data_IF_767758005597
#
_entry.id   IF_767758005597
#
_cell.length_a   1.000
_cell.length_b   1.000
_cell.length_c   1.000
_cell.angle_alpha   90.00
_cell.angle_beta   90.00
_cell.angle_gamma   90.00
#
_symmetry.space_group_name_H-M   'P 1'
#
loop_
_entity.id
_entity.type
_entity.pdbx_description
1 polymer ?
#
# COMPACT_ATOMS: atom_id res chain seq x y z
N UNK A 1 5.74 -36.25 47.91
CA UNK A 1 5.49 -37.11 46.61
C UNK A 1 4.81 -36.52 45.85
N UNK A 2 5.25 -35.53 44.93
CA UNK A 2 4.56 -34.58 43.52
C UNK A 2 4.34 -35.14 43.12
N UNK A 3 3.35 -35.48 42.06
CA UNK A 3 2.75 -36.41 41.41
C UNK A 3 3.37 -35.87 40.17
N UNK A 4 4.32 -36.63 39.15
CA UNK A 4 4.73 -36.25 37.91
C UNK A 4 3.57 -36.22 37.50
N UNK A 5 3.31 -35.19 36.69
CA UNK A 5 2.23 -34.81 36.03
C UNK A 5 2.62 -34.68 34.40
N UNK A 6 2.71 -36.56 33.85
CA UNK A 6 3.15 -36.57 32.56
C UNK A 6 2.52 -35.70 31.64
N UNK A 7 2.51 -34.47 30.94
CA UNK A 7 2.29 -33.39 29.95
C UNK A 7 2.62 -34.46 28.71
N UNK A 8 1.28 -34.72 28.79
CA UNK A 8 1.20 -35.43 27.05
C UNK A 8 1.07 -34.05 26.06
N UNK A 9 1.93 -34.65 25.03
CA UNK A 9 2.14 -33.88 23.55
C UNK A 9 0.37 -34.63 23.04
N UNK A 10 0.57 -33.40 22.40
CA UNK A 10 -1.00 -33.14 21.43
C UNK A 10 -0.27 -32.90 19.89
N UNK A 11 -1.23 -33.90 19.31
CA UNK A 11 -1.17 -33.20 17.75
C UNK A 11 -1.97 -32.41 17.38
N UNK A 12 -2.42 -31.34 16.18
CA UNK A 12 -3.12 -30.54 16.18
C UNK A 12 -4.62 -31.34 16.43
N UNK A 13 -4.80 -32.68 15.82
CA UNK A 13 -5.78 -33.11 15.23
C UNK A 13 -6.48 -34.08 16.40
N UNK A 14 -5.56 -33.85 17.69
CA UNK A 14 -5.90 -34.61 18.75
C UNK A 14 -6.70 -33.46 19.93
N UNK A 15 -6.33 -32.55 19.72
CA UNK A 15 -7.10 -31.26 20.19
C UNK A 15 -8.30 -30.92 20.71
N UNK A 16 -8.98 -30.44 21.70
CA UNK A 16 -10.19 -30.23 21.66
C UNK A 16 -10.82 -28.85 20.62
N UNK A 17 -12.13 -29.58 19.98
CA UNK A 17 -12.49 -28.64 19.12
C UNK A 17 -12.69 -27.46 19.63
N UNK A 18 -13.04 -26.77 20.79
CA UNK A 18 -13.32 -25.62 20.95
C UNK A 18 -11.66 -24.86 20.41
N UNK A 19 -10.51 -25.99 21.09
CA UNK A 19 -8.97 -25.36 20.74
C UNK A 19 -8.70 -25.39 19.56
N UNK A 20 -9.38 -26.22 18.38
CA UNK A 20 -8.38 -26.15 17.37
C UNK A 20 -9.69 -24.90 16.28
N UNK A 21 -10.68 -24.63 16.68
CA UNK A 21 -11.07 -23.21 16.46
C UNK A 21 -10.25 -22.41 16.34
N UNK A 22 -9.19 -22.02 16.58
CA UNK A 22 -8.08 -21.01 17.43
C UNK A 22 -6.34 -21.37 17.26
N UNK A 23 -6.28 -22.19 17.32
CA UNK A 23 -4.72 -22.65 17.39
C UNK A 23 -4.21 -23.09 15.94
N UNK A 24 -3.04 -22.90 15.58
CA UNK A 24 -2.66 -23.14 14.40
C UNK A 24 -2.67 -24.62 14.55
N UNK A 25 -2.62 -24.68 13.03
CA UNK A 25 -2.75 -26.80 12.83
C UNK A 25 -1.24 -27.25 12.78
N UNK A 26 -0.31 -26.17 12.41
CA UNK A 26 1.33 -26.64 11.92
C UNK A 26 2.03 -27.19 13.30
N UNK A 27 1.31 -27.19 14.28
CA UNK A 27 2.03 -27.24 15.53
C UNK A 27 1.44 -28.52 16.71
N UNK A 28 2.35 -28.36 17.38
CA UNK A 28 2.05 -29.64 18.49
C UNK A 28 2.11 -28.81 19.86
N UNK A 29 1.41 -29.21 20.55
CA UNK A 29 0.93 -28.20 21.77
C UNK A 29 0.93 -29.23 23.08
N UNK A 30 1.51 -28.88 24.16
CA UNK A 30 1.79 -29.53 25.73
C UNK A 30 1.01 -28.69 26.24
N UNK A 31 -0.20 -29.03 26.38
CA UNK A 31 -1.22 -28.65 27.35
C UNK A 31 -0.83 -28.86 28.94
N UNK A 32 -0.90 -27.81 29.92
CA UNK A 32 -0.50 -27.81 31.25
C UNK A 32 -1.85 -27.52 31.72
N UNK A 33 -2.52 -26.67 31.14
CA UNK A 33 -3.94 -26.33 32.01
C UNK A 33 -5.32 -25.86 30.90
N UNK A 34 -6.12 -26.18 30.68
CA UNK A 34 -7.18 -25.82 30.20
C UNK A 34 -8.52 -25.78 30.77
N UNK A 35 -8.87 -24.35 30.99
CA UNK A 35 -9.83 -24.19 31.82
C UNK A 35 -11.20 -23.93 30.73
N UNK A 36 -12.20 -23.86 30.57
CA UNK A 36 -13.70 -24.11 29.43
C UNK A 36 -14.27 -23.37 30.64
N UNK A 37 -14.69 -21.69 29.88
CA UNK A 37 -15.40 -20.58 31.06
C UNK A 37 -16.71 -20.65 30.12
N UNK A 38 -17.80 -20.51 31.14
CA UNK A 38 -18.75 -20.01 30.60
C UNK A 38 -19.45 -19.36 29.25
N UNK A 39 -19.95 -19.87 28.50
CA UNK A 39 -19.80 -18.76 26.70
C UNK A 39 -20.64 -17.43 26.99
N UNK A 40 -19.92 -16.30 26.54
CA UNK A 40 -20.34 -15.00 26.61
C UNK A 40 -21.43 -14.76 25.46
N UNK A 41 -22.33 -14.43 26.21
CA UNK A 41 -23.74 -13.77 24.91
C UNK A 41 -23.66 -12.33 24.77
N UNK A 42 -23.14 -12.10 23.42
CA UNK A 42 -23.18 -10.26 23.25
C UNK A 42 -24.74 -9.83 23.16
N UNK A 43 -24.81 -8.50 23.37
CA UNK A 43 -25.60 -7.99 22.77
C UNK A 43 -27.17 -7.82 21.66
N UNK A 44 -25.81 -8.48 20.50
CA UNK A 44 -26.68 -9.13 19.43
C UNK A 44 -26.88 -10.84 19.52
N UNK A 45 -26.95 -11.30 20.84
CA UNK A 45 -27.51 -12.96 21.23
C UNK A 45 -26.25 -13.56 19.80
N UNK A 46 -25.33 -13.21 20.29
CA UNK A 46 -24.04 -14.57 19.46
C UNK A 46 -23.51 -14.74 21.00
N UNK A 47 -23.34 -15.96 20.90
CA UNK A 47 -23.10 -16.92 21.54
C UNK A 47 -21.12 -16.53 21.46
N UNK A 48 -20.34 -16.60 22.17
CA UNK A 48 -18.87 -16.61 22.05
C UNK A 48 -17.79 -17.75 23.15
N UNK A 49 -17.51 -18.72 22.61
CA UNK A 49 -16.97 -19.65 23.53
C UNK A 49 -15.34 -19.03 24.31
N UNK A 50 -15.29 -18.96 25.61
CA UNK A 50 -14.71 -18.93 26.26
C UNK A 50 -13.93 -20.18 26.93
N UNK A 51 -12.58 -19.78 27.51
CA UNK A 51 -11.76 -20.46 27.59
C UNK A 51 -10.04 -19.51 28.27
N UNK A 52 -9.64 -20.33 29.08
CA UNK A 52 -8.04 -20.66 29.17
C UNK A 52 -7.38 -21.20 28.85
N UNK A 53 -6.15 -21.06 28.63
CA UNK A 53 -5.12 -22.49 28.30
C UNK A 53 -3.39 -21.75 28.76
N UNK A 54 -3.19 -22.57 29.44
CA UNK A 54 -1.63 -22.61 29.22
C UNK A 54 -1.05 -24.05 28.63
N UNK A 55 0.18 -23.66 27.49
CA UNK A 55 0.37 -24.97 26.83
C UNK A 55 1.67 -24.22 26.75
N UNK A 56 2.49 -25.56 25.98
CA UNK A 56 4.07 -25.21 25.57
C UNK A 56 4.16 -25.63 24.43
N UNK A 57 4.65 -24.59 22.90
CA UNK A 57 4.41 -24.91 21.45
C UNK A 57 5.82 -25.57 21.55
N UNK A 58 5.97 -26.01 19.93
CA UNK A 58 7.11 -26.27 19.33
C UNK A 58 7.44 -25.11 17.88
N UNK A 59 7.84 -23.93 18.88
CA UNK A 59 8.99 -22.53 18.85
C UNK A 59 9.42 -22.31 19.74
N UNK A 60 10.94 -22.53 18.91
CA UNK A 60 12.61 -22.06 19.75
C UNK A 60 13.25 -21.22 19.88
N UNK A 61 12.65 -20.10 19.04
CA UNK A 61 13.02 -18.31 18.60
C UNK A 61 11.75 -18.01 18.75
N UNK A 62 12.38 -16.50 18.51
CA UNK A 62 11.57 -15.02 18.74
C UNK A 62 10.91 -15.29 17.38
N UNK A 63 11.20 -15.38 16.28
CA UNK A 63 10.60 -15.75 14.56
C UNK A 63 9.65 -16.84 14.57
N UNK A 64 9.65 -17.68 15.33
CA UNK A 64 9.30 -18.29 15.33
C UNK A 64 7.58 -18.49 16.38
N UNK A 65 7.85 -17.72 17.36
CA UNK A 65 6.92 -17.34 17.69
C UNK A 65 6.06 -16.04 17.65
N UNK A 66 6.60 -15.53 16.51
CA UNK A 66 5.71 -14.51 15.65
C UNK A 66 5.38 -15.08 14.83
N UNK A 67 5.29 -16.15 13.86
CA UNK A 67 4.95 -17.08 12.99
C UNK A 67 3.71 -17.70 13.63
N UNK A 68 4.17 -18.48 14.93
CA UNK A 68 2.45 -18.75 15.54
C UNK A 68 1.69 -18.01 15.96
N UNK A 69 2.10 -16.50 16.39
CA UNK A 69 0.87 -15.64 16.97
C UNK A 69 0.83 -14.76 15.64
N UNK A 70 0.91 -14.54 14.65
CA UNK A 70 0.37 -14.66 13.47
C UNK A 70 -0.47 -15.30 12.70
N UNK A 71 -0.30 -16.97 12.86
CA UNK A 71 -1.17 -17.72 12.58
C UNK A 71 -2.68 -18.39 13.35
N UNK A 72 -2.31 -17.53 14.66
CA UNK A 72 -3.13 -17.37 15.64
C UNK A 72 -4.38 -16.62 15.50
N UNK A 73 -3.60 -15.46 14.91
CA UNK A 73 -4.93 -14.08 14.50
C UNK A 73 -5.48 -14.46 13.47
N UNK A 74 -4.59 -15.18 12.74
CA UNK A 74 -5.40 -15.41 11.44
C UNK A 74 -6.79 -16.32 11.54
N UNK A 75 -6.30 -17.37 11.87
CA UNK A 75 -7.47 -18.45 12.76
C UNK A 75 -8.71 -18.11 13.15
N UNK A 76 -8.39 -17.26 14.54
CA UNK A 76 -9.16 -16.96 15.36
C UNK A 76 -10.08 -16.04 15.40
N UNK A 77 -9.59 -15.17 13.76
CA UNK A 77 -10.09 -14.20 13.55
C UNK A 77 -9.57 -12.71 14.62
N UNK A 78 -8.91 -12.99 15.58
CA UNK A 78 -8.73 -11.85 16.32
C UNK A 78 -7.72 -10.27 15.90
N UNK A 79 -7.96 -9.96 16.09
CA UNK A 79 -6.71 -8.40 16.51
C UNK A 79 -6.08 -8.56 17.75
N UNK A 80 -5.12 -8.43 18.26
CA UNK A 80 -4.53 -8.61 19.17
C UNK A 80 -3.41 -7.86 19.25
N UNK A 81 -3.35 -6.47 19.74
CA UNK A 81 -2.19 -5.32 19.81
C UNK A 81 -0.65 -5.68 21.06
N UNK A 82 0.14 -5.77 21.11
CA UNK A 82 1.97 -5.91 21.61
C UNK A 82 0.74 -4.42 22.89
N UNK A 83 1.09 -4.53 23.83
CA UNK A 83 0.67 -3.41 24.90
C UNK A 83 1.99 -3.50 25.89
N UNK A 84 2.59 -4.88 25.48
CA UNK A 84 3.95 -5.08 27.31
C UNK A 84 5.20 -5.42 25.81
N UNK A 85 6.10 -5.28 25.45
CA UNK A 85 7.45 -5.87 25.18
C UNK A 85 8.82 -5.19 26.29
N UNK A 86 9.12 -6.71 26.69
CA UNK A 86 9.80 -6.31 27.90
C UNK A 86 11.56 -6.31 26.99
N UNK A 87 12.27 -5.46 27.94
CA UNK A 87 13.56 -5.25 27.53
C UNK A 87 14.14 -6.24 28.64
N UNK A 88 14.96 -7.79 28.05
CA UNK A 88 15.34 -8.36 28.26
C UNK A 88 17.07 -8.01 28.59
N UNK A 89 17.05 -8.42 30.10
CA UNK A 89 18.45 -8.02 30.45
C UNK A 89 19.28 -8.66 31.24
N UNK A 90 18.24 -10.10 31.24
CA UNK A 90 18.93 -11.81 31.82
C UNK A 90 19.69 -12.51 30.80
N UNK A 91 20.21 -13.37 30.94
CA UNK A 91 20.28 -14.43 30.10
C UNK A 91 19.36 -15.84 29.83
N UNK A 92 18.41 -15.62 30.83
CA UNK A 92 17.63 -16.72 31.25
C UNK A 92 16.12 -16.53 30.02
N UNK A 93 15.51 -15.34 30.12
CA UNK A 93 14.20 -14.90 29.19
C UNK A 93 15.22 -14.75 27.81
N UNK A 94 14.63 -15.57 26.89
CA UNK A 94 14.59 -15.13 25.20
C UNK A 94 14.00 -14.00 24.95
N UNK A 95 13.05 -14.40 25.23
CA UNK A 95 11.27 -13.66 24.77
C UNK A 95 10.59 -13.17 25.50
N UNK A 96 9.32 -12.67 25.71
CA UNK A 96 8.62 -12.29 26.28
C UNK A 96 7.76 -11.16 25.45
N UNK A 97 6.72 -11.29 25.77
CA UNK A 97 5.36 -10.09 24.65
C UNK A 97 3.93 -10.37 25.60
N UNK A 98 3.54 -9.65 25.84
CA UNK A 98 2.15 -9.56 26.01
C UNK A 98 0.90 -8.69 24.62
N UNK A 99 0.23 -9.67 25.00
CA UNK A 99 -0.85 -8.84 23.61
C UNK A 99 -2.19 -8.62 24.54
N UNK A 100 -2.59 -7.53 24.08
CA UNK A 100 -4.03 -7.90 24.67
C UNK A 100 -5.01 -7.30 23.35
N UNK A 101 -6.34 -7.93 23.07
CA UNK A 101 -7.16 -7.78 22.09
C UNK A 101 -7.24 -5.95 21.57
N UNK A 102 -7.60 -5.58 20.86
CA UNK A 102 -7.31 -4.13 20.01
C UNK A 102 -8.59 -3.17 20.76
N UNK A 103 -9.40 -3.85 21.33
CA UNK A 103 -10.65 -3.63 21.94
C UNK A 103 -10.94 -3.37 23.71
N UNK A 104 -9.25 -3.70 24.12
CA UNK A 104 -9.23 -3.65 25.52
C UNK A 104 -8.54 -1.97 26.11
N UNK A 105 -8.62 -1.69 27.30
CA UNK A 105 -8.85 -0.93 27.83
C UNK A 105 -6.62 -0.57 28.08
N UNK A 106 -5.83 -1.92 28.01
CA UNK A 106 -4.77 -1.31 28.01
C UNK A 106 -4.08 -0.98 26.25
N UNK A 107 -4.34 -1.26 25.30
CA UNK A 107 -4.79 -1.02 24.40
C UNK A 107 -4.61 0.53 24.25
N UNK A 108 -5.59 1.03 24.36
CA UNK A 108 -6.00 2.27 24.52
C UNK A 108 -5.11 2.94 25.51
N UNK A 109 -5.50 2.44 26.38
CA UNK A 109 -3.72 3.54 27.49
C UNK A 109 -3.15 3.67 26.51
N UNK A 110 -2.30 2.59 26.13
CA UNK A 110 -1.10 2.85 25.83
C UNK A 110 -1.04 3.60 24.33
N UNK A 111 -2.15 3.96 23.70
CA UNK A 111 -2.61 4.46 22.39
C UNK A 111 -2.74 6.31 22.82
N UNK A 112 -2.18 6.52 23.60
CA UNK A 112 -2.85 8.08 24.23
C UNK A 112 -3.95 8.39 24.19
N UNK A 113 -5.34 9.91 25.21
CA UNK A 113 -5.86 9.75 24.90
C UNK A 113 -5.78 10.75 23.32
N UNK A 114 -6.64 10.33 22.43
CA UNK A 114 -7.37 10.49 21.39
C UNK A 114 -8.35 11.00 21.67
N UNK A 115 -9.17 12.26 20.82
CA UNK A 115 -10.85 12.47 21.16
C UNK A 115 -10.54 11.82 20.41
N UNK A 116 -11.75 10.77 20.82
CA UNK A 116 -13.34 10.10 20.01
C UNK A 116 -13.95 10.90 19.13
N UNK A 117 -13.76 10.96 17.84
CA UNK A 117 -14.27 12.17 17.04
C UNK A 117 -15.65 11.30 17.24
N UNK A 118 -16.23 10.31 17.42
CA UNK A 118 -17.80 10.07 17.63
C UNK A 118 -17.69 9.12 18.68
N UNK A 119 -18.04 9.27 20.02
CA UNK A 119 -18.07 8.14 21.07
C UNK A 119 -19.02 7.35 21.15
N UNK A 120 -20.01 7.69 20.41
CA UNK A 120 -21.51 6.43 20.25
C UNK A 120 -21.58 5.75 18.91
N UNK A 121 -20.19 6.02 18.07
CA UNK A 121 -20.68 5.23 17.25
C UNK A 121 -20.45 3.76 17.35
N UNK A 122 -21.15 2.32 16.40
CA UNK A 122 -20.86 1.13 17.15
C UNK A 122 -18.79 0.96 16.63
N UNK A 123 -18.28 1.42 16.34
CA UNK A 123 -16.93 1.75 15.58
C UNK A 123 -16.18 2.64 17.19
N UNK A 124 -17.06 2.72 18.18
CA UNK A 124 -16.72 3.48 19.52
C UNK A 124 -16.04 2.41 20.58
N UNK A 125 -14.14 2.66 19.82
CA UNK A 125 -13.24 1.44 20.49
C UNK A 125 -13.08 1.01 21.44
N UNK A 126 -14.09 1.05 22.45
CA UNK A 126 -13.61 0.41 23.67
C UNK A 126 -14.68 0.18 24.73
N UNK A 127 -14.12 -1.86 24.62
CA UNK A 127 -15.54 -1.96 25.30
C UNK A 127 -15.29 -2.76 26.68
N UNK A 128 -13.55 -2.78 26.69
CA UNK A 128 -12.49 -3.11 28.25
C UNK A 128 -12.61 -4.57 27.59
N UNK A 129 -12.41 -5.59 26.51
CA UNK A 129 -12.19 -6.68 26.53
C UNK A 129 -11.13 -7.31 26.96
N UNK A 130 -11.24 -8.21 27.59
CA UNK A 130 -10.46 -8.87 28.88
C UNK A 130 -9.48 -9.87 28.38
N UNK A 131 -9.47 -10.30 27.24
CA UNK A 131 -8.83 -11.34 25.66
C UNK A 131 -7.31 -10.75 25.69
N UNK A 132 -6.58 -11.61 26.45
CA UNK A 132 -5.16 -11.58 26.27
C UNK A 132 -4.41 -12.90 26.00
N UNK A 133 -2.60 -12.63 25.45
CA UNK A 133 -2.21 -13.79 25.50
C UNK A 133 -1.02 -13.12 26.08
N UNK A 134 -0.01 -14.29 26.81
CA UNK A 134 1.59 -13.90 27.10
C UNK A 134 2.27 -15.31 25.89
N UNK A 135 3.26 -14.73 26.08
CA UNK A 135 4.54 -15.49 25.28
C UNK A 135 5.33 -15.26 25.49
N UNK A 136 6.88 -16.53 26.38
CA UNK A 136 7.18 -16.45 26.82
C UNK A 136 8.19 -17.74 26.51
N UNK A 137 9.38 -17.37 26.12
CA UNK A 137 10.73 -18.28 25.71
C UNK A 137 11.56 -18.39 26.57
N UNK A 138 12.38 -19.53 27.03
CA UNK A 138 13.24 -18.82 28.02
C UNK A 138 14.20 -20.50 28.07
N UNK A 139 15.78 -19.94 28.12
CA UNK A 139 16.70 -20.60 27.66
C UNK A 139 16.70 -22.18 28.05
N UNK A 140 16.58 -22.24 29.77
CA UNK A 140 16.62 -23.56 29.94
C UNK A 140 15.01 -24.58 29.33
N UNK A 141 14.45 -24.26 28.90
CA UNK A 141 13.55 -24.75 27.54
C UNK A 141 13.61 -25.03 26.18
N UNK A 142 14.90 -24.37 25.46
CA UNK A 142 15.53 -24.88 24.57
C UNK A 142 15.69 -26.01 24.37
N UNK A 143 16.22 -26.93 25.00
CA UNK A 143 16.50 -28.44 25.43
C UNK A 143 14.90 -29.11 25.52
N UNK A 144 13.97 -28.58 25.04
CA UNK A 144 12.98 -29.35 25.36
C UNK A 144 12.42 -29.01 23.70
N UNK A 145 11.47 -30.55 23.11
CA UNK A 145 10.65 -29.78 21.72
C UNK A 145 9.70 -28.85 21.61
N UNK A 146 9.34 -28.55 23.06
CA UNK A 146 8.06 -27.28 23.21
C UNK A 146 8.71 -25.99 23.86
N UNK A 147 9.60 -25.16 23.26
CA UNK A 147 10.15 -24.19 24.22
C UNK A 147 9.27 -22.98 24.35
N UNK A 148 8.08 -22.42 23.79
CA UNK A 148 7.69 -21.23 23.80
C UNK A 148 6.43 -21.94 24.93
N UNK A 149 6.78 -20.91 25.76
CA UNK A 149 5.02 -20.53 26.85
C UNK A 149 3.90 -20.04 26.45
N UNK A 150 2.93 -20.23 26.26
CA UNK A 150 1.60 -19.82 25.63
C UNK A 150 0.79 -19.45 26.87
N UNK A 151 -0.05 -18.11 27.42
CA UNK A 151 -0.68 -18.23 28.30
C UNK A 151 -1.83 -17.09 27.81
N UNK A 152 -3.11 -18.20 27.14
CA UNK A 152 -4.29 -17.37 26.48
C UNK A 152 -5.49 -17.26 27.43
N UNK A 153 -5.87 -16.24 27.58
CA UNK A 153 -6.87 -15.91 27.69
C UNK A 153 -8.02 -15.59 27.01
N UNK A 154 -8.79 -16.42 26.62
CA UNK A 154 -9.68 -16.16 25.71
C UNK A 154 -11.42 -15.93 26.03
N UNK A 155 -10.89 -14.53 26.69
CA UNK A 155 -12.25 -13.82 27.01
C UNK A 155 -12.50 -12.79 26.38
N UNK A 156 -13.42 -13.14 25.57
CA UNK A 156 -13.83 -11.72 24.55
C UNK A 156 -15.50 -11.74 24.43
N UNK A 157 -15.81 -9.84 25.07
CA UNK A 157 -16.90 -9.09 25.06
C UNK A 157 -17.71 -8.96 23.97
N UNK A 158 -16.84 -9.53 22.74
CA UNK A 158 -17.90 -8.64 21.87
C UNK A 158 -17.72 -9.74 20.03
N UNK A 159 -18.08 -10.26 19.26
CA UNK A 159 -18.03 -10.75 17.84
C UNK A 159 -16.91 -10.27 17.56
N UNK A 160 -16.11 -12.06 17.45
CA UNK A 160 -14.57 -12.17 16.77
C UNK A 160 -14.72 -11.71 15.39
N UNK A 161 -15.70 -12.29 14.83
CA UNK A 161 -15.97 -12.63 13.14
C UNK A 161 -17.20 -12.12 12.62
N UNK A 162 -17.04 -10.55 12.66
CA UNK A 162 -17.88 -9.94 11.64
C UNK A 162 -17.08 -8.71 11.03
N UNK A 163 -17.60 -8.21 10.13
CA UNK A 163 -17.17 -7.20 9.38
C UNK A 163 -16.64 -5.95 10.00
N UNK A 164 -17.48 -5.93 11.18
CA UNK A 164 -16.76 -4.88 11.94
C UNK A 164 -15.88 -5.09 12.83
N UNK A 165 -15.47 -6.42 13.44
CA UNK A 165 -14.41 -7.04 13.73
C UNK A 165 -13.15 -6.83 13.06
N UNK A 166 -13.86 -7.88 11.79
CA UNK A 166 -12.40 -8.09 10.88
C UNK A 166 -11.96 -6.98 9.97
N UNK A 167 -12.55 -5.53 10.44
CA UNK A 167 -11.97 -4.25 9.42
C UNK A 167 -10.88 -3.95 10.32
N UNK A 168 -10.82 -4.36 11.74
CA UNK A 168 -9.36 -4.14 12.48
C UNK A 168 -8.09 -4.78 12.43
N UNK A 169 -8.40 -6.08 11.73
CA UNK A 169 -7.45 -6.73 11.18
C UNK A 169 -6.30 -5.97 10.48
N UNK A 170 -4.92 -6.57 10.05
CA UNK A 170 -3.83 -5.91 10.05
C UNK A 170 -3.88 -6.23 8.31
N UNK A 171 -3.24 -5.93 7.70
CA UNK A 171 -3.54 -5.85 6.11
C UNK A 171 -1.72 -7.00 5.88
N UNK A 172 -2.33 -8.34 5.63
CA UNK A 172 -1.12 -9.28 5.28
C UNK A 172 -0.06 -8.18 3.81
N UNK A 173 0.74 -8.86 4.65
CA UNK A 173 2.27 -8.18 3.54
C UNK A 173 1.90 -9.22 2.16
N UNK A 174 1.44 -10.00 1.44
CA UNK A 174 0.85 -10.77 0.80
C UNK A 174 0.39 -9.23 0.00
N UNK A 175 -0.39 -8.97 0.74
CA UNK A 175 -1.83 -8.17 -0.02
C UNK A 175 -1.22 -6.73 -0.07
N UNK A 176 -0.34 -5.89 0.76
CA UNK A 176 0.67 -5.30 0.45
C UNK A 176 1.75 -4.73 -0.81
N UNK A 177 2.54 -6.38 -1.00
CA UNK A 177 3.26 -6.56 -1.99
C UNK A 177 2.59 -5.98 -2.98
N UNK A 178 1.09 -6.84 -3.56
CA UNK A 178 0.90 -6.39 -4.41
C UNK A 178 0.33 -4.88 -5.40
N UNK A 179 0.18 -4.46 -3.96
CA UNK A 179 -0.59 -3.07 -3.94
C UNK A 179 0.60 -2.38 -4.31
N UNK A 180 1.79 -2.77 -3.97
CA UNK A 180 3.54 -2.17 -4.54
C UNK A 180 3.52 -2.08 -5.94
N UNK A 181 3.32 -3.66 -6.36
CA UNK A 181 3.49 -3.49 -7.78
C UNK A 181 2.65 -3.33 -8.69
N UNK A 182 1.08 -3.00 -8.29
CA UNK A 182 0.03 -1.92 -8.84
C UNK A 182 0.77 -0.35 -8.98
N UNK A 183 1.28 0.41 -7.77
CA UNK A 183 1.89 1.23 -7.58
C UNK A 183 2.90 1.61 -8.89
N UNK A 184 3.76 0.31 -9.12
CA UNK A 184 4.90 0.64 -9.88
C UNK A 184 4.63 -0.21 -11.23
N UNK A 185 2.97 0.03 -11.33
CA UNK A 185 2.57 -0.14 -12.96
C UNK A 185 2.10 1.21 -13.01
N UNK A 186 2.04 2.48 -12.50
CA UNK A 186 1.20 3.37 -12.23
C UNK A 186 0.43 3.51 -11.98
N UNK A 187 -0.48 2.54 -11.60
CA UNK A 187 -1.78 2.69 -10.56
C UNK A 187 -2.07 3.81 -9.42
N UNK A 188 -2.73 5.19 -10.29
CA UNK A 188 -3.53 5.35 -8.19
C UNK A 188 -4.04 4.59 -7.51
N UNK A 189 -3.99 5.32 -5.64
CA UNK A 189 -4.55 4.79 -5.05
C UNK A 189 -6.30 3.72 -5.42
N UNK A 190 -6.92 4.87 -5.90
CA UNK A 190 -8.43 4.13 -6.27
C UNK A 190 -8.29 3.22 -7.34
N UNK A 191 -7.38 3.36 -8.32
CA UNK A 191 -7.50 2.73 -9.77
C UNK A 191 -6.66 1.44 -9.20
N UNK A 192 -5.84 1.21 -8.16
CA UNK A 192 -5.22 -0.34 -7.60
C UNK A 192 -6.31 -0.89 -6.97
N UNK A 193 -7.03 -0.10 -6.20
CA UNK A 193 -8.02 -0.57 -5.33
C UNK A 193 -8.91 -1.40 -6.17
N UNK A 194 -9.64 -0.79 -7.41
CA UNK A 194 -10.45 -1.21 -8.27
C UNK A 194 -9.47 -2.72 -8.87
N UNK A 195 -8.84 -2.28 -9.21
CA UNK A 195 -7.96 -3.39 -10.27
C UNK A 195 -7.63 -4.93 -9.10
N UNK A 196 -7.51 -4.38 -7.45
CA UNK A 196 -7.40 -5.19 -6.79
C UNK A 196 -8.86 -6.38 -6.15
N UNK A 197 -9.74 -5.64 -6.25
CA UNK A 197 -11.07 -5.78 -5.61
C UNK A 197 -11.47 -6.83 -7.15
N UNK A 198 -11.53 -6.66 -8.89
CA UNK A 198 -11.79 -6.93 -9.51
C UNK A 198 -11.15 -8.10 -9.43
N UNK A 199 -9.72 -8.45 -9.26
CA UNK A 199 -9.14 -9.58 -9.10
C UNK A 199 -9.82 -10.74 -8.00
N UNK A 200 -9.88 -10.30 -7.06
CA UNK A 200 -10.99 -10.65 -5.68
C UNK A 200 -12.16 -11.12 -6.60
N UNK A 201 -12.69 -10.18 -7.18
CA UNK A 201 -14.32 -11.36 -7.67
C UNK A 201 -13.79 -12.15 -8.52
N UNK A 202 -12.56 -12.06 -9.44
CA UNK A 202 -12.50 -13.30 -10.65
C UNK A 202 -12.31 -14.33 -9.80
N UNK A 203 -11.13 -14.64 -8.79
CA UNK A 203 -10.77 -15.23 -8.18
C UNK A 203 -11.57 -16.29 -6.93
N UNK A 204 -12.33 -15.71 -6.76
CA UNK A 204 -13.23 -15.69 -5.72
C UNK A 204 -14.28 -17.42 -6.33
N UNK A 205 -14.28 -18.40 -5.36
CA UNK A 205 -14.97 -19.64 -6.10
C UNK A 205 -16.49 -19.04 -5.88
N UNK A 206 -17.25 -18.39 -4.64
CA UNK A 206 -18.62 -18.46 -4.79
C UNK A 206 -18.92 -16.90 -3.99
N UNK A 207 -20.29 -16.90 -3.62
CA UNK A 207 -20.54 -15.58 -3.64
C UNK A 207 -20.13 -14.96 -1.82
N UNK A 208 -20.30 -16.11 -1.04
CA UNK A 208 -19.73 -16.40 0.32
C UNK A 208 -18.54 -16.39 0.75
N UNK A 209 -17.78 -16.56 0.15
CA UNK A 209 -16.35 -16.39 -0.13
C UNK A 209 -16.02 -15.14 -0.14
N UNK A 210 -16.37 -14.75 -1.33
CA UNK A 210 -16.28 -13.63 -1.97
C UNK A 210 -16.81 -12.57 -0.93
N UNK A 211 -17.79 -12.12 -0.20
CA UNK A 211 -18.22 -11.89 0.91
C UNK A 211 -17.08 -11.78 1.75
N UNK A 212 -16.52 -13.01 2.34
CA UNK A 212 -16.08 -13.01 3.70
C UNK A 212 -14.77 -12.10 2.95
N UNK A 213 -13.83 -12.69 1.79
CA UNK A 213 -12.77 -11.78 1.67
C UNK A 213 -12.79 -10.34 1.64
N UNK A 214 -14.23 -9.87 1.25
CA UNK A 214 -14.25 -8.09 0.68
C UNK A 214 -14.66 -7.82 2.06
N UNK A 215 -15.16 -8.69 3.13
CA UNK A 215 -15.35 -7.25 4.47
C UNK A 215 -13.66 -7.87 5.04
N UNK A 216 -12.79 -8.41 5.04
CA UNK A 216 -11.59 -9.14 5.60
C UNK A 216 -10.69 -7.83 5.42
N UNK A 217 -10.56 -6.90 5.99
CA UNK A 217 -9.55 -5.85 6.26
C UNK A 217 -7.70 -6.40 5.91
N UNK A 218 -7.63 -7.79 6.53
CA UNK A 218 -6.51 -8.53 6.14
C UNK A 218 -6.56 -8.57 4.70
N UNK A 219 -7.22 -9.13 3.68
CA UNK A 219 -7.33 -9.56 2.89
C UNK A 219 -7.53 -8.36 1.93
N UNK A 220 -9.20 -7.62 2.01
CA UNK A 220 -9.40 -6.22 1.03
C UNK A 220 -9.28 -5.11 2.21
N UNK A 221 -7.79 -4.38 1.83
CA UNK A 221 -7.51 -2.89 2.87
C UNK A 221 -8.82 -1.68 2.40
N UNK A 222 -9.09 -1.09 3.38
CA UNK A 222 -9.60 0.02 3.09
C UNK A 222 -8.59 1.32 2.27
N UNK A 223 -9.49 1.91 1.41
CA UNK A 223 -8.75 3.52 0.90
C UNK A 223 -7.60 3.87 1.52
N UNK A 224 -8.09 4.33 2.60
CA UNK A 224 -7.26 5.11 3.95
C UNK A 224 -6.07 4.01 4.10
N UNK A 225 -5.96 3.15 4.23
CA UNK A 225 -4.82 2.54 4.52
C UNK A 225 -3.97 2.58 3.00
N UNK A 226 -4.74 2.34 1.81
CA UNK A 226 -3.81 2.13 0.28
C UNK A 226 -3.43 3.43 -0.15
N UNK A 227 -3.94 4.82 0.48
CA UNK A 227 -3.52 5.93 -0.11
C UNK A 227 -2.99 6.40 0.71
N UNK A 228 -2.39 5.71 2.24
CA UNK A 228 -1.48 5.51 2.94
C UNK A 228 -0.04 5.11 2.88
N UNK A 229 -0.52 3.87 2.30
CA UNK A 229 0.60 2.72 0.88
C UNK A 229 1.37 3.80 0.32
N UNK A 230 0.61 4.29 -0.76
CA UNK A 230 0.79 4.98 -2.08
C UNK A 230 1.56 6.06 -1.80
N UNK A 231 1.42 6.78 -0.39
CA UNK A 231 2.48 8.16 -0.39
C UNK A 231 3.82 7.34 0.72
N UNK A 232 3.83 6.70 1.14
CA UNK A 232 4.70 5.43 1.36
C UNK A 232 6.06 5.77 0.68
N UNK A 233 5.28 4.79 -0.46
CA UNK A 233 5.71 4.16 -1.87
C UNK A 233 6.51 5.55 -2.60
N UNK A 234 5.01 6.42 -2.60
CA UNK A 234 5.73 7.91 -3.48
C UNK A 234 7.15 8.40 -2.92
N UNK A 235 7.05 8.61 -1.57
CA UNK A 235 7.79 8.93 -0.99
C UNK A 235 9.16 8.49 -0.84
N UNK A 236 9.33 6.96 -0.97
CA UNK A 236 10.36 6.21 -0.80
C UNK A 236 10.85 6.47 -2.21
N UNK A 237 10.43 5.95 -3.21
CA UNK A 237 10.73 5.71 -4.59
C UNK A 237 11.19 6.86 -5.66
N UNK A 238 10.19 8.01 -5.51
CA UNK A 238 10.07 9.20 -6.08
C UNK A 238 10.61 10.44 -5.37
N UNK A 239 10.86 10.36 -4.20
CA UNK A 239 11.08 11.33 -3.25
C UNK A 239 10.18 12.16 -3.26
N UNK A 240 10.44 13.58 -2.71
CA UNK A 240 9.43 14.85 -2.53
C UNK A 240 8.41 15.53 -3.58
N UNK A 241 7.02 15.30 -3.58
CA UNK A 241 6.47 15.78 -5.12
C UNK A 241 7.20 16.93 -5.70
N UNK A 242 7.66 17.84 -5.03
CA UNK A 242 8.40 19.16 -6.25
C UNK A 242 9.99 18.95 -5.79
N UNK A 243 10.35 17.84 -5.02
CA UNK A 243 11.83 17.65 -4.69
C UNK A 243 12.95 17.44 -5.92
N UNK A 244 14.14 17.51 -5.76
CA UNK A 244 14.98 17.06 -6.63
C UNK A 244 15.37 15.97 -6.96
N UNK A 245 14.79 14.63 -6.35
CA UNK A 245 15.19 13.65 -6.69
C UNK A 245 14.24 13.03 -7.82
N UNK A 246 13.42 13.80 -7.95
CA UNK A 246 12.04 13.48 -8.36
C UNK A 246 12.21 13.87 -10.10
N UNK A 247 12.95 15.44 -10.76
CA UNK A 247 13.30 16.02 -11.89
C UNK A 247 14.66 14.71 -12.16
N UNK A 248 15.62 14.44 -10.92
CA UNK A 248 16.49 13.69 -11.35
C UNK A 248 16.27 12.24 -12.08
N UNK A 249 15.06 11.90 -11.16
CA UNK A 249 14.55 10.13 -11.58
C UNK A 249 13.80 10.60 -13.49
N UNK A 250 13.27 11.72 -13.41
CA UNK A 250 12.43 12.08 -14.97
C UNK A 250 13.80 12.34 -15.82
N UNK A 251 14.97 12.72 -15.47
CA UNK A 251 15.81 12.66 -16.39
C UNK A 251 16.34 11.85 -16.90
N UNK A 252 16.59 10.62 -15.98
CA UNK A 252 16.94 9.15 -16.33
C UNK A 252 15.75 8.44 -17.23
N UNK A 253 14.84 8.78 -17.12
CA UNK A 253 13.83 8.37 -17.98
C UNK A 253 13.92 8.83 -19.00
N UNK A 254 14.05 10.55 -19.31
CA UNK A 254 14.40 11.03 -20.37
C UNK A 254 15.22 10.54 -21.63
N UNK A 255 16.38 10.04 -20.84
CA UNK A 255 17.62 9.57 -21.28
C UNK A 255 17.51 8.23 -22.08
N UNK A 256 16.77 7.78 -20.78
CA UNK A 256 16.28 5.96 -21.72
C UNK A 256 15.34 6.30 -22.53
N UNK A 257 14.54 7.15 -22.69
CA UNK A 257 13.62 7.05 -23.95
C UNK A 257 14.36 7.72 -25.14
N UNK A 258 15.30 8.87 -25.25
CA UNK A 258 16.47 8.74 -25.97
C UNK A 258 16.99 8.26 -26.37
N UNK A 259 17.59 6.72 -25.70
CA UNK A 259 18.24 5.64 -25.79
C UNK A 259 17.79 4.57 -26.61
N UNK A 260 16.58 4.57 -26.04
CA UNK A 260 15.62 3.53 -26.89
C UNK A 260 15.17 3.11 -28.12
N UNK A 261 15.04 4.24 -28.79
CA UNK A 261 15.01 4.93 -30.12
C UNK A 261 13.69 4.93 -31.10
N UNK A 262 12.51 5.26 -29.49
CA UNK A 262 11.26 4.76 -29.72
C UNK A 262 10.34 6.50 -29.74
N UNK A 263 11.65 7.64 -29.88
CA UNK A 263 11.50 8.94 -30.17
C UNK A 263 12.60 9.90 -29.83
N UNK A 264 12.42 11.06 -29.23
CA UNK A 264 13.04 11.75 -28.63
C UNK A 264 12.25 13.15 -27.72
N UNK A 265 12.55 12.79 -26.21
CA UNK A 265 11.95 14.19 -25.54
C UNK A 265 13.43 14.98 -24.92
N UNK A 266 12.60 16.26 -24.64
CA UNK A 266 13.65 17.09 -24.09
C UNK A 266 13.04 17.61 -22.54
N UNK A 267 13.36 18.30 -21.25
CA UNK A 267 13.48 17.89 -20.08
C UNK A 267 13.90 19.54 -19.78
N UNK A 268 12.88 20.69 -19.48
CA UNK A 268 13.41 21.91 -18.25
C UNK A 268 12.97 21.58 -17.05
N UNK A 269 13.88 21.58 -15.80
CA UNK A 269 13.32 21.65 -14.92
C UNK A 269 12.79 22.67 -14.19
N UNK A 270 11.85 22.47 -13.29
CA UNK A 270 11.34 23.26 -12.64
C UNK A 270 12.26 24.01 -11.41
N UNK A 271 12.45 25.82 -11.40
CA UNK A 271 13.41 26.20 -10.81
C UNK A 271 12.64 27.95 -10.42
N UNK A 272 12.16 27.76 -9.02
CA UNK A 272 11.76 29.08 -8.70
C UNK A 272 12.68 30.07 -8.75
N UNK A 273 13.89 30.07 -8.13
CA UNK A 273 15.11 30.82 -7.91
C UNK A 273 15.31 31.85 -9.31
N UNK A 274 15.16 30.80 -10.42
CA UNK A 274 15.31 31.27 -11.47
C UNK A 274 13.84 31.62 -12.45
N UNK A 275 13.02 31.19 -12.34
CA UNK A 275 11.91 31.62 -12.31
C UNK A 275 11.53 30.62 -13.81
N UNK A 276 12.19 29.91 -14.16
CA UNK A 276 11.86 28.60 -15.06
C UNK A 276 10.69 27.42 -14.73
N UNK A 277 9.76 27.79 -15.56
CA UNK A 277 8.62 26.78 -15.76
C UNK A 277 8.94 25.67 -15.77
N UNK A 278 8.41 24.46 -15.19
CA UNK A 278 8.76 22.99 -15.73
C UNK A 278 8.28 22.68 -17.12
N UNK A 279 9.12 22.61 -18.52
CA UNK A 279 8.90 22.05 -19.62
C UNK A 279 8.91 20.19 -19.99
N UNK A 280 8.65 19.63 -20.42
CA UNK A 280 8.96 18.76 -21.03
C UNK A 280 8.17 18.12 -22.33
N UNK A 281 8.76 18.07 -22.93
CA UNK A 281 8.30 18.05 -24.56
C UNK A 281 8.73 16.83 -25.08
N UNK A 282 8.03 16.03 -25.75
CA UNK A 282 7.67 14.57 -26.33
C UNK A 282 7.15 14.48 -27.59
N UNK A 283 8.56 13.41 -28.58
CA UNK A 283 8.11 13.59 -30.10
C UNK A 283 8.22 12.07 -29.94
N UNK A 284 7.47 10.91 -30.39
CA UNK A 284 7.69 10.29 -30.85
C UNK A 284 8.10 9.84 -32.22
N UNK A 285 8.91 8.63 -32.30
CA UNK A 285 9.11 8.02 -34.37
C UNK A 285 8.22 8.78 -34.74
N UNK A 286 6.61 8.29 -34.90
CA UNK A 286 5.55 8.70 -35.61
C UNK A 286 5.45 10.07 -35.76
N UNK A 287 5.54 11.08 -34.75
CA UNK A 287 5.78 12.57 -34.96
C UNK A 287 6.50 12.90 -35.10
N UNK A 288 7.91 12.58 -35.18
CA UNK A 288 8.67 12.87 -36.02
C UNK A 288 8.91 12.94 -37.30
N UNK A 289 8.66 11.81 -37.96
CA UNK A 289 8.10 11.49 -39.41
C UNK A 289 7.09 12.00 -40.13
N UNK A 290 6.33 13.02 -39.12
CA UNK A 290 5.05 13.97 -39.92
C UNK A 290 5.73 15.11 -39.86
N UNK A 291 6.63 15.59 -38.41
CA UNK A 291 7.40 16.51 -39.06
C UNK A 291 8.41 16.81 -39.89
N UNK A 292 8.95 15.59 -40.77
CA UNK A 292 10.22 15.21 -41.68
C UNK A 292 8.96 15.22 -43.06
N UNK A 293 7.77 14.31 -43.03
CA UNK A 293 7.35 14.48 -44.76
C UNK A 293 6.19 14.80 -44.77
N UNK A 294 5.31 15.85 -43.87
CA UNK A 294 4.23 16.80 -44.25
C UNK A 294 4.49 18.09 -44.18
N UNK A 295 4.85 18.64 -45.60
CA UNK A 295 5.46 20.28 -45.69
C UNK A 295 4.41 21.43 -44.61
N UNK A 296 3.30 20.88 -44.48
CA UNK A 296 2.31 21.70 -43.38
C UNK A 296 3.08 21.78 -42.54
N UNK A 297 3.72 20.74 -42.08
CA UNK A 297 3.63 21.04 -40.42
C UNK A 297 4.68 22.02 -40.23
N UNK A 298 5.68 22.41 -41.49
CA UNK A 298 6.21 23.86 -41.16
C UNK A 298 5.29 24.83 -41.31
N UNK A 299 4.31 24.97 -41.71
CA UNK A 299 3.59 25.78 -42.00
C UNK A 299 2.57 26.56 -40.99
N UNK A 300 1.74 25.36 -40.49
CA UNK A 300 1.06 25.64 -39.33
C UNK A 300 0.71 24.76 -38.65
N UNK A 301 0.87 25.01 -37.22
CA UNK A 301 0.92 24.37 -36.02
C UNK A 301 -0.40 25.01 -35.31
N UNK A 302 -1.24 23.59 -34.77
CA UNK A 302 -2.57 23.97 -34.01
C UNK A 302 -1.73 23.30 -32.67
N UNK A 303 -2.20 24.12 -31.70
CA UNK A 303 -1.87 23.79 -30.09
C UNK A 303 -3.16 23.73 -29.79
N UNK A 304 -3.67 22.57 -29.16
CA UNK A 304 -4.77 21.53 -28.35
C UNK A 304 -4.15 21.92 -26.90
N UNK A 305 -4.26 22.19 -25.89
CA UNK A 305 -4.31 22.81 -24.48
C UNK A 305 -5.33 21.71 -23.90
N UNK A 306 -5.16 20.96 -23.28
CA UNK A 306 -6.30 20.35 -22.29
C UNK A 306 -5.77 20.60 -20.82
N UNK A 307 -6.52 20.97 -20.40
CA UNK A 307 -6.81 21.27 -19.09
C UNK A 307 -6.42 20.11 -17.91
N UNK A 308 -5.47 20.13 -17.11
CA UNK A 308 -4.99 19.33 -15.98
C UNK A 308 -5.69 19.02 -15.03
N UNK A 309 -5.94 17.64 -14.61
CA UNK A 309 -6.66 17.31 -14.14
C UNK A 309 -5.50 15.84 -12.90
N UNK A 310 -3.86 16.39 -12.90
CA UNK A 310 -3.22 15.74 -12.18
C UNK A 310 -3.30 16.62 -10.36
N UNK A 311 -2.65 15.82 -9.51
CA UNK A 311 -2.13 16.94 -8.44
C UNK A 311 -0.94 17.64 -8.56
N UNK A 312 -0.38 17.84 -9.70
CA UNK A 312 0.80 18.94 -9.65
C UNK A 312 0.55 19.87 -10.51
N UNK A 313 -0.65 19.94 -11.15
CA UNK A 313 -1.46 21.36 -12.20
C UNK A 313 -0.66 21.29 -13.63
N UNK A 314 -0.23 20.09 -14.28
CA UNK A 314 0.63 19.99 -15.64
C UNK A 314 -0.12 19.92 -16.48
N UNK A 315 -0.19 20.92 -17.30
CA UNK A 315 -0.83 20.97 -19.04
C UNK A 315 -0.61 20.13 -19.47
N UNK A 316 -1.07 19.57 -20.46
CA UNK A 316 -1.15 18.97 -21.35
C UNK A 316 -1.29 19.47 -22.81
N UNK A 317 -0.10 19.98 -23.67
CA UNK A 317 -0.46 20.61 -24.74
C UNK A 317 -0.07 20.02 -26.19
N UNK A 318 -1.42 19.60 -26.71
CA UNK A 318 -1.30 18.47 -28.16
C UNK A 318 -1.15 19.30 -29.19
N UNK A 319 0.55 19.12 -30.30
CA UNK A 319 0.88 20.18 -31.57
C UNK A 319 0.21 19.13 -32.72
N UNK A 320 -0.49 20.00 -33.62
CA UNK A 320 -1.13 19.44 -34.51
C UNK A 320 -1.17 20.15 -36.01
N UNK A 321 -1.01 19.53 -36.98
CA UNK A 321 -0.93 20.10 -38.77
C UNK A 321 -1.93 19.69 -39.39
N UNK A 322 -2.46 20.27 -40.33
CA UNK A 322 -3.18 19.77 -41.40
C UNK A 322 -2.84 19.43 -42.15
N UNK A 323 -3.24 18.26 -42.79
CA UNK A 323 -3.13 17.40 -43.89
C UNK A 323 -4.54 17.33 -44.98
N UNK A 324 -4.61 17.06 -46.21
CA UNK A 324 -5.60 16.37 -46.93
C UNK A 324 -6.90 15.37 -46.04
N UNK A 325 -5.90 14.39 -45.26
CA UNK A 325 -6.86 13.45 -44.58
C UNK A 325 -6.99 13.94 -43.06
N UNK A 326 -6.70 15.14 -42.63
CA UNK A 326 -6.99 15.33 -41.28
C UNK A 326 -5.96 15.96 -40.55
N UNK A 327 -6.44 15.95 -39.38
CA UNK A 327 -4.92 16.42 -38.45
C UNK A 327 -3.93 15.41 -38.14
N UNK A 328 -2.38 15.79 -37.83
CA UNK A 328 -1.47 14.90 -37.32
C UNK A 328 -0.80 15.55 -36.40
N UNK A 329 -0.57 14.83 -35.55
CA UNK A 329 0.31 15.18 -34.71
C UNK A 329 1.96 15.58 -34.62
N UNK A 330 2.56 16.16 -33.92
CA UNK A 330 4.25 16.99 -34.38
C UNK A 330 4.72 16.67 -32.97
N UNK A 331 3.96 16.72 -31.62
CA UNK A 331 4.31 16.76 -29.99
C UNK A 331 3.65 16.70 -29.17
N UNK A 332 4.16 16.12 -28.09
CA UNK A 332 3.61 16.72 -26.89
C UNK A 332 4.14 17.32 -26.12
N UNK A 333 3.59 18.80 -25.28
CA UNK A 333 3.87 19.65 -24.13
C UNK A 333 3.47 18.98 -22.76
N UNK A 334 4.31 18.92 -21.90
CA UNK A 334 3.53 18.96 -20.79
C UNK A 334 4.59 20.14 -19.58
N UNK A 335 3.84 21.45 -19.38
CA UNK A 335 3.97 22.47 -18.67
C UNK A 335 3.44 22.68 -17.48
N UNK A 336 4.76 23.52 -16.65
CA UNK A 336 3.68 23.69 -14.85
C UNK A 336 2.23 24.71 -14.92
N UNK A 337 2.49 25.49 -15.83
CA UNK A 337 1.55 26.42 -16.20
C UNK A 337 0.95 27.09 -17.62
N UNK A 338 0.26 27.83 -17.77
CA UNK A 338 -0.27 28.55 -18.63
C UNK A 338 0.41 30.08 -19.74
N UNK A 339 1.19 30.50 -18.52
CA UNK A 339 1.72 31.67 -19.00
C UNK A 339 2.56 31.65 -20.50
N UNK A 340 2.11 32.71 -20.83
CA UNK A 340 3.15 33.11 -22.19
C UNK A 340 4.34 32.90 -22.33
N UNK A 341 4.97 33.40 -21.77
CA UNK A 341 6.56 33.42 -21.56
C UNK A 341 6.91 31.72 -21.26
N UNK A 342 6.39 30.77 -20.51
CA UNK A 342 6.48 29.29 -20.65
C UNK A 342 6.20 28.42 -22.01
N UNK A 343 5.14 28.99 -22.52
CA UNK A 343 5.03 28.34 -23.84
C UNK A 343 5.68 28.55 -24.67
N UNK A 344 6.36 30.49 -24.65
CA UNK A 344 7.28 30.82 -26.09
C UNK A 344 8.35 29.94 -25.74
N UNK A 345 8.95 29.70 -24.43
CA UNK A 345 9.79 28.82 -24.45
C UNK A 345 9.90 27.29 -24.43
N UNK A 346 8.77 26.62 -24.11
CA UNK A 346 8.06 25.42 -24.76
C UNK A 346 8.24 25.50 -26.42
N UNK A 347 7.82 26.00 -27.12
CA UNK A 347 7.87 26.40 -28.46
C UNK A 347 9.36 26.36 -29.08
N UNK A 348 10.15 27.78 -28.14
CA UNK A 348 11.04 28.07 -28.96
C UNK A 348 12.21 26.67 -28.81
N UNK A 349 12.34 25.95 -27.73
CA UNK A 349 12.77 24.90 -27.16
C UNK A 349 12.71 23.52 -28.69
N UNK A 350 11.50 23.50 -28.22
CA UNK A 350 11.06 22.65 -29.64
C UNK A 350 11.85 23.16 -30.78
N UNK A 351 11.34 24.59 -31.14
CA UNK A 351 11.94 24.67 -32.44
C UNK A 351 13.46 24.04 -32.98
N UNK A 352 14.33 24.73 -31.51
CA UNK A 352 15.72 24.20 -31.55
C UNK A 352 16.14 22.63 -31.65
N UNK A 353 15.16 22.02 -31.40
CA UNK A 353 14.90 20.50 -31.57
C UNK A 353 14.81 20.23 -32.85
N UNK A 354 13.34 20.58 -33.86
CA UNK A 354 13.13 20.44 -34.75
C UNK A 354 13.76 20.50 -35.55
N UNK A 355 14.32 21.61 -35.49
CA UNK A 355 16.28 22.70 -36.17
C UNK A 355 17.02 21.47 -35.90
N UNK A 356 17.37 20.76 -34.70
CA UNK A 356 18.67 19.77 -34.39
C UNK A 356 18.16 18.51 -35.37
N UNK A 357 17.06 17.80 -35.49
CA UNK A 357 16.43 16.78 -36.11
C UNK A 357 16.47 16.64 -37.55
N UNK A 358 16.44 18.09 -37.81
CA UNK A 358 15.79 18.53 -39.25
C UNK A 358 17.50 19.14 -39.59
N UNK A 359 18.65 19.33 -39.37
CA UNK A 359 19.74 19.76 -39.66
C UNK A 359 20.62 18.47 -40.17
N UNK A 360 19.86 17.59 -39.98
CA UNK A 360 20.58 16.56 -41.02
C UNK A 360 19.75 17.29 -42.93
N UNK A 361 19.12 18.22 -43.04
CA UNK A 361 18.81 19.05 -44.71
C UNK A 361 17.97 20.20 -44.08
N UNK A 362 18.85 21.32 -44.23
CA UNK A 362 18.62 22.59 -44.68
C UNK A 362 17.34 23.24 -43.80
N UNK A 363 17.38 24.17 -42.73
CA UNK A 363 16.80 25.65 -42.70
C UNK A 363 15.58 25.77 -42.62
N UNK A 364 14.58 26.40 -41.03
CA UNK A 364 13.95 27.07 -41.28
C UNK A 364 14.10 28.13 -40.27
N UNK A 365 13.89 29.39 -40.87
CA UNK A 365 13.64 30.44 -39.82
C UNK A 365 12.68 31.30 -39.83
N UNK A 366 11.79 31.22 -39.74
CA UNK A 366 10.52 32.24 -39.85
C UNK A 366 9.22 31.84 -38.44
N UNK A 367 9.03 32.12 -37.56
CA UNK A 367 8.19 31.50 -36.56
C UNK A 367 7.55 33.13 -35.55
N UNK A 368 8.49 33.87 -35.40
CA UNK A 368 8.01 35.13 -34.43
C UNK A 368 7.10 35.84 -34.61
N UNK A 369 6.89 36.35 -35.57
CA UNK A 369 5.97 37.31 -36.34
C UNK A 369 4.41 37.06 -35.94
N UNK A 370 3.73 35.82 -35.72
CA UNK A 370 2.37 35.50 -35.53
C UNK A 370 1.57 35.50 -34.82
N UNK A 371 2.51 35.56 -33.22
CA UNK A 371 1.81 35.17 -32.09
C UNK A 371 1.27 36.66 -30.93
N UNK A 372 1.19 37.64 -32.05
CA UNK A 372 0.79 38.77 -30.87
C UNK A 372 -0.99 39.29 -31.00
N UNK A 373 -1.38 38.63 -32.00
CA UNK A 373 -2.52 38.85 -32.40
C UNK A 373 -3.96 37.93 -32.29
N UNK A 374 -3.58 36.92 -31.29
CA UNK A 374 -4.90 36.61 -30.85
C UNK A 374 -5.08 36.19 -29.44
N UNK A 375 -4.45 36.83 -28.86
CA UNK A 375 -4.71 37.05 -27.03
C UNK A 375 -4.73 38.68 -26.92
N UNK A 376 -5.84 39.05 -27.20
CA UNK A 376 -6.07 40.43 -26.72
C UNK A 376 -7.67 40.34 -26.65
#
# INVERSE_FOLDING_TARGET
>A
MEDANTLQIFSWDSLPEILKLVLPQHNTYLIKEFIELPPYRTAKNFDITQFELKAYVNADSKEEAHKWFAAFQSRSKTTMAQTRGFTITGNWILYREIYHCIHSNEVKKKQGIRKTKRPQSARAHNIGCNATIHLRLERKRLSDNHSLEIELKFAHNHIINSAESLSFRRVKEEVREEFINLFRDGHSPSSALYAYEDSIHLNASDEQELLEILADRAKNPNYDYVAKLFQKYRESALGSHNGKPMFEHLKEIVEEYNGSGQGRAILQEYNANSGNAFILYIVTNLMARVNEKVHQAGKICYMNASAAFDPLNTLITLLYTSCTVGALPLGVFFTSDELEITLEKAVASSQHFINLILSNLLNFTAFITTFILFYS
#
